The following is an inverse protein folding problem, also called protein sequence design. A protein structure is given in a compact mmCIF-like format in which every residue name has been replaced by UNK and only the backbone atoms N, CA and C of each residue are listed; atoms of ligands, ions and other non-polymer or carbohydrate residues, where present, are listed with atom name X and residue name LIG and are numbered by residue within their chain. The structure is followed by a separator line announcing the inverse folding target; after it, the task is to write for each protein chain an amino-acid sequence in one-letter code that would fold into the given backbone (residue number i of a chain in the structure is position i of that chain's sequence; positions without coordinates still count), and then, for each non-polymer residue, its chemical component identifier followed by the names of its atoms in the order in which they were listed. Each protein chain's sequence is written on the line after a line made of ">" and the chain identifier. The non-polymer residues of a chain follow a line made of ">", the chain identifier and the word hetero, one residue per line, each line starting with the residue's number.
data_IF_359171521139
#
_entry.id   IF_359171521139
#
_cell.length_a   1.000
_cell.length_b   1.000
_cell.length_c   1.000
_cell.angle_alpha   90.00
_cell.angle_beta   90.00
_cell.angle_gamma   90.00
#
_symmetry.space_group_name_H-M   'P 1'
#
loop_
_entity.id
_entity.type
_entity.pdbx_description
1 polymer ?
#
# COMPACT_ATOMS: atom_id res chain seq x y z
N UNK A 1 52.46 -63.47 -24.11
CA UNK A 1 51.95 -62.38 -24.47
C UNK A 1 51.19 -61.62 -24.34
N UNK A 2 50.18 -61.78 -23.23
CA UNK A 2 48.94 -61.85 -22.35
C UNK A 2 48.69 -61.10 -21.48
N UNK A 3 50.03 -60.41 -20.38
CA UNK A 3 49.65 -59.56 -19.35
C UNK A 3 49.67 -57.51 -19.75
N UNK A 4 50.33 -57.62 -20.76
CA UNK A 4 50.61 -56.38 -20.70
C UNK A 4 49.17 -55.49 -21.36
N UNK A 5 48.67 -55.92 -22.01
CA UNK A 5 47.05 -55.76 -22.27
C UNK A 5 45.94 -55.44 -21.59
N UNK A 6 45.93 -56.57 -20.30
CA UNK A 6 45.54 -56.22 -19.05
C UNK A 6 45.23 -55.08 -18.40
N UNK A 7 46.94 -54.42 -18.21
CA UNK A 7 47.09 -53.32 -17.05
C UNK A 7 46.52 -52.25 -18.10
N UNK A 8 46.82 -51.98 -18.86
CA UNK A 8 46.18 -50.82 -20.18
C UNK A 8 44.89 -50.95 -20.15
N UNK A 9 43.65 -51.31 -20.07
CA UNK A 9 42.45 -51.70 -19.70
C UNK A 9 42.15 -51.20 -18.34
N UNK A 10 42.44 -52.00 -17.35
CA UNK A 10 42.44 -51.26 -15.76
C UNK A 10 43.05 -49.79 -15.66
N UNK A 11 43.75 -49.80 -16.33
CA UNK A 11 44.28 -48.11 -16.04
C UNK A 11 43.91 -47.53 -16.89
N UNK A 12 43.25 -47.54 -17.97
CA UNK A 12 42.25 -46.74 -18.61
C UNK A 12 40.85 -46.60 -17.90
N UNK A 13 39.92 -47.30 -17.43
CA UNK A 13 39.01 -47.87 -16.99
C UNK A 13 39.40 -46.99 -15.45
N UNK A 14 40.17 -46.92 -14.68
CA UNK A 14 40.40 -45.99 -13.58
C UNK A 14 40.32 -44.45 -13.82
N UNK A 15 41.11 -44.38 -15.39
CA UNK A 15 41.10 -42.55 -15.25
C UNK A 15 39.90 -42.23 -15.80
N UNK A 16 38.85 -43.01 -16.88
CA UNK A 16 37.45 -43.02 -16.65
C UNK A 16 36.76 -42.91 -15.44
N UNK A 17 37.01 -43.22 -14.79
CA UNK A 17 36.33 -43.46 -13.39
C UNK A 17 36.66 -42.20 -12.41
N UNK A 18 37.59 -41.93 -12.61
CA UNK A 18 38.24 -40.81 -11.63
C UNK A 18 37.85 -39.42 -12.86
N UNK A 19 37.68 -39.05 -13.65
CA UNK A 19 37.29 -38.64 -14.47
C UNK A 19 35.91 -38.11 -14.53
N UNK A 20 35.00 -39.18 -14.15
CA UNK A 20 33.45 -39.03 -13.90
C UNK A 20 33.34 -38.35 -12.76
N UNK A 21 33.76 -38.69 -11.61
CA UNK A 21 34.15 -38.43 -10.19
C UNK A 21 34.04 -37.27 -10.05
N UNK A 22 35.03 -36.43 -10.67
CA UNK A 22 35.32 -34.77 -10.96
C UNK A 22 34.60 -34.10 -11.56
N UNK A 23 34.21 -34.44 -12.54
CA UNK A 23 32.48 -33.79 -13.33
C UNK A 23 31.71 -33.92 -11.99
N UNK A 24 31.37 -34.49 -11.71
CA UNK A 24 30.20 -34.78 -10.87
C UNK A 24 30.19 -34.23 -9.66
N UNK A 25 31.86 -32.91 -8.85
CA UNK A 25 31.93 -32.25 -8.10
C UNK A 25 31.42 -30.89 -8.60
N UNK A 26 31.85 -30.60 -10.14
CA UNK A 26 31.11 -29.40 -10.35
C UNK A 26 29.90 -29.30 -10.80
N UNK A 27 28.96 -29.93 -10.32
CA UNK A 27 27.76 -29.29 -10.92
C UNK A 27 27.12 -27.98 -10.14
N UNK A 28 27.00 -26.95 -10.70
CA UNK A 28 26.38 -26.08 -10.32
C UNK A 28 25.35 -25.65 -9.61
N UNK A 29 25.56 -25.62 -8.41
CA UNK A 29 24.66 -25.52 -7.11
C UNK A 29 23.51 -24.16 -7.76
N UNK A 30 22.62 -24.31 -8.87
CA UNK A 30 21.79 -23.37 -9.28
C UNK A 30 21.04 -22.82 -7.84
N UNK A 31 21.71 -21.86 -6.80
CA UNK A 31 20.86 -21.70 -6.23
C UNK A 31 19.67 -20.67 -7.17
N UNK A 32 18.43 -21.23 -6.55
CA UNK A 32 17.12 -20.84 -7.20
C UNK A 32 17.34 -19.42 -6.30
N UNK A 33 18.05 -18.31 -6.47
CA UNK A 33 17.50 -16.69 -5.84
C UNK A 33 16.29 -16.95 -6.94
N UNK A 34 15.50 -17.80 -6.04
CA UNK A 34 13.94 -17.00 -6.98
C UNK A 34 13.83 -15.70 -5.86
N UNK A 35 14.08 -14.59 -6.88
CA UNK A 35 14.20 -12.73 -6.07
C UNK A 35 12.36 -13.59 -6.47
N UNK A 36 11.80 -12.83 -5.10
CA UNK A 36 10.30 -12.79 -4.46
C UNK A 36 10.28 -11.39 -4.98
N UNK A 37 10.03 -11.44 -6.53
CA UNK A 37 9.78 -9.65 -6.84
C UNK A 37 8.37 -9.43 -6.39
N UNK A 38 8.32 -9.38 -5.46
CA UNK A 38 6.94 -8.76 -4.70
C UNK A 38 6.06 -7.87 -5.41
N UNK A 39 5.61 -7.98 -6.38
CA UNK A 39 5.03 -7.51 -7.59
C UNK A 39 3.84 -6.28 -7.01
N UNK A 40 4.44 -5.22 -7.51
CA UNK A 40 3.38 -4.26 -6.82
C UNK A 40 2.13 -3.99 -7.30
N UNK A 41 1.14 -3.61 -6.61
CA UNK A 41 -0.38 -4.26 -6.68
C UNK A 41 -1.14 -2.40 -7.04
N UNK A 42 -1.07 -1.89 -7.96
CA UNK A 42 -0.78 -0.61 -8.24
C UNK A 42 -2.47 -0.69 -7.39
N UNK A 43 -3.25 0.57 -6.89
CA UNK A 43 -4.54 1.20 -6.25
C UNK A 43 -4.73 2.44 -6.14
N UNK A 44 -5.82 3.05 -6.02
CA UNK A 44 -6.05 4.21 -6.45
C UNK A 44 -7.34 4.69 -5.09
N UNK A 45 -7.98 5.09 -4.22
CA UNK A 45 -8.91 5.46 -3.71
C UNK A 45 -9.77 6.38 -4.42
N UNK A 46 -11.11 6.43 -4.26
CA UNK A 46 -11.87 7.65 -4.88
C UNK A 46 -13.06 7.41 -4.10
N UNK A 47 -13.11 9.24 -4.29
CA UNK A 47 -14.04 9.89 -3.19
C UNK A 47 -15.45 10.38 -3.95
N UNK A 48 -16.08 10.45 -3.70
CA UNK A 48 -17.54 11.08 -4.04
C UNK A 48 -17.30 12.72 -3.26
N UNK A 49 -17.75 14.00 -3.67
CA UNK A 49 -17.60 15.24 -2.98
C UNK A 49 -17.80 15.15 -2.02
N UNK A 50 -16.74 15.72 -1.20
CA UNK A 50 -16.96 16.19 0.25
C UNK A 50 -17.31 17.55 0.49
N UNK A 51 -18.11 18.02 1.49
CA UNK A 51 -18.36 19.77 1.58
C UNK A 51 -16.76 19.89 2.21
N UNK A 52 -16.97 21.25 2.10
CA UNK A 52 -15.67 22.17 2.12
C UNK A 52 -15.46 23.06 3.68
N UNK A 53 -17.05 22.76 4.33
CA UNK A 53 -17.13 23.46 5.56
C UNK A 53 -17.97 22.50 6.27
N UNK A 54 -17.80 22.85 7.93
CA UNK A 54 -18.24 22.10 8.83
C UNK A 54 -17.94 22.82 9.64
N UNK A 55 -19.15 22.67 10.78
CA UNK A 55 -18.99 23.57 12.03
C UNK A 55 -18.63 22.61 12.97
N UNK A 56 -18.30 23.08 14.30
CA UNK A 56 -18.08 22.42 15.78
C UNK A 56 -19.47 21.46 15.80
N UNK A 57 -19.16 19.96 16.10
CA UNK A 57 -20.21 18.75 16.35
C UNK A 57 -20.62 18.57 15.13
N UNK A 58 -20.73 18.99 14.07
CA UNK A 58 -21.05 18.17 12.59
C UNK A 58 -20.48 17.25 11.88
N UNK A 59 -21.05 16.23 11.64
CA UNK A 59 -20.32 15.06 11.10
C UNK A 59 -20.22 14.89 9.18
N UNK A 60 -19.15 14.90 8.96
CA UNK A 60 -19.03 14.70 7.15
C UNK A 60 -18.90 13.07 6.93
N UNK A 61 -19.63 12.57 6.07
CA UNK A 61 -19.16 11.54 5.33
C UNK A 61 -18.71 11.98 4.52
N UNK A 62 -17.88 10.66 4.56
CA UNK A 62 -16.68 10.89 3.24
C UNK A 62 -16.47 9.35 2.78
N UNK A 63 -17.05 9.00 1.24
CA UNK A 63 -17.45 7.91 0.51
C UNK A 63 -16.57 7.23 -0.40
N UNK A 64 -15.83 6.41 0.22
CA UNK A 64 -14.90 5.62 -0.29
C UNK A 64 -14.93 4.61 -1.38
N UNK A 65 -13.76 4.22 -2.22
CA UNK A 65 -13.82 3.41 -3.28
C UNK A 65 -12.37 2.75 -3.33
N UNK A 66 -11.99 2.13 -2.75
CA UNK A 66 -10.50 1.75 -3.34
C UNK A 66 -10.67 0.21 -4.39
N UNK A 67 -9.68 1.14 -5.71
CA UNK A 67 -9.85 0.28 -6.54
C UNK A 67 -7.83 -0.29 -6.85
N UNK A 68 -8.75 -1.55 -7.43
CA UNK A 68 -7.12 -2.29 -7.25
C UNK A 68 -6.68 -2.89 -8.97
N UNK A 69 -5.66 -2.48 -9.73
CA UNK A 69 -5.34 -2.65 -10.65
C UNK A 69 -4.76 -4.03 -11.20
N UNK A 70 -5.92 -4.72 -10.59
CA UNK A 70 -5.75 -6.96 -10.30
C UNK A 70 -6.28 -7.52 -9.45
N UNK A 71 -6.23 -8.93 -9.97
CA UNK A 71 -6.98 -9.57 -8.73
C UNK A 71 -5.47 -10.36 -7.91
N UNK A 72 -5.40 -9.95 -6.76
CA UNK A 72 -4.00 -10.43 -6.01
C UNK A 72 -5.05 -10.85 -4.44
N UNK A 73 -4.76 -12.04 -4.52
CA UNK A 73 -5.28 -12.61 -3.10
C UNK A 73 -4.74 -12.58 -1.65
N UNK A 74 -3.40 -12.12 -2.07
CA UNK A 74 -2.50 -11.93 -0.87
C UNK A 74 -2.38 -10.16 -0.60
N UNK A 75 -3.05 -9.71 -0.96
CA UNK A 75 -3.40 -7.88 -1.17
C UNK A 75 -4.23 -8.07 -0.22
N UNK A 76 -3.07 -7.35 1.48
CA UNK A 76 -3.93 -6.31 2.27
C UNK A 76 -3.99 -5.03 2.03
N UNK A 77 -4.80 -4.63 2.93
CA UNK A 77 -5.03 -2.86 2.78
C UNK A 77 -4.79 -2.12 4.40
N UNK A 78 -4.16 -1.18 4.56
CA UNK A 78 -4.42 -0.90 5.96
C UNK A 78 -4.64 0.53 5.81
N UNK A 79 -5.07 1.29 6.20
CA UNK A 79 -5.85 2.95 6.51
C UNK A 79 -5.33 3.60 7.85
N UNK A 80 -4.70 4.88 7.94
CA UNK A 80 -4.40 5.37 8.79
C UNK A 80 -4.85 6.90 8.63
N UNK A 81 -4.85 7.87 9.42
CA UNK A 81 -5.09 9.46 9.05
C UNK A 81 -3.71 10.00 10.32
N UNK A 82 -3.95 11.22 9.51
CA UNK A 82 -2.89 12.62 10.76
C UNK A 82 -4.09 13.45 10.68
N UNK A 83 -3.80 14.46 11.64
CA UNK A 83 -4.67 15.84 11.58
C UNK A 83 -3.94 16.81 12.10
N UNK A 84 -3.39 17.20 10.86
CA UNK A 84 -2.35 18.31 10.57
C UNK A 84 -3.08 19.66 11.30
N UNK A 85 -3.88 20.03 11.30
CA UNK A 85 -4.50 21.72 11.64
C UNK A 85 -5.91 20.81 12.35
N UNK A 86 -6.48 21.49 13.33
CA UNK A 86 -7.85 21.83 13.89
C UNK A 86 -7.77 20.49 14.78
N UNK A 87 -9.33 20.28 14.77
CA UNK A 87 -9.70 19.17 15.79
C UNK A 87 -10.37 18.42 15.68
N UNK A 88 -10.88 16.82 15.54
CA UNK A 88 -12.15 16.21 14.97
C UNK A 88 -11.99 15.24 15.53
N UNK A 89 -12.69 13.76 15.41
CA UNK A 89 -12.68 12.20 15.31
C UNK A 89 -12.86 11.62 14.08
N UNK A 90 -12.19 10.71 13.62
CA UNK A 90 -12.54 10.07 12.09
C UNK A 90 -12.88 8.37 12.95
N UNK A 91 -14.13 8.17 12.20
CA UNK A 91 -14.77 6.90 12.72
C UNK A 91 -15.17 6.33 11.28
N UNK A 92 -14.86 4.90 10.97
CA UNK A 92 -15.66 4.17 10.09
C UNK A 92 -16.88 3.60 10.36
N UNK A 93 -17.24 3.06 9.34
CA UNK A 93 -18.95 2.45 8.95
C UNK A 93 -19.71 1.52 9.85
N UNK A 94 -18.56 0.61 10.32
CA UNK A 94 -18.55 0.02 11.65
C UNK A 94 -18.59 0.60 13.23
N UNK A 95 -18.20 1.73 13.00
CA UNK A 95 -18.35 2.05 14.18
C UNK A 95 -16.83 2.52 15.24
N UNK A 96 -15.90 1.93 14.39
CA UNK A 96 -14.66 2.07 14.94
C UNK A 96 -13.97 3.18 14.87
N UNK A 97 -13.49 4.15 15.88
CA UNK A 97 -13.03 5.24 16.09
C UNK A 97 -11.67 5.30 15.63
N UNK A 98 -10.76 5.51 14.70
CA UNK A 98 -9.60 5.53 14.55
C UNK A 98 -9.01 6.59 15.24
N UNK A 99 -7.59 6.51 15.94
CA UNK A 99 -6.63 7.60 16.46
C UNK A 99 -6.01 7.64 15.40
N UNK A 100 -4.85 8.84 15.31
CA UNK A 100 -4.20 9.47 14.95
C UNK A 100 -3.07 8.19 14.50
N UNK A 101 -2.18 8.42 13.81
CA UNK A 101 -1.17 7.41 13.06
C UNK A 101 -1.18 5.97 13.73
N UNK A 102 -2.40 5.68 14.04
CA UNK A 102 -2.88 4.05 14.25
C UNK A 102 -2.92 3.18 12.29
N UNK A 103 -2.32 2.24 12.82
CA UNK A 103 -2.50 1.69 11.53
C UNK A 103 -3.95 0.63 11.86
N UNK A 104 -5.14 0.51 10.79
CA UNK A 104 -6.19 -0.48 11.03
C UNK A 104 -6.31 -0.77 9.42
N UNK A 105 -6.79 -2.03 9.59
CA UNK A 105 -7.32 -2.82 8.73
C UNK A 105 -8.19 -2.46 7.57
N UNK A 106 -8.26 -2.57 6.38
CA UNK A 106 -8.99 -2.16 5.52
C UNK A 106 -9.42 -3.18 4.66
N UNK A 107 -10.43 -4.42 5.39
CA UNK A 107 -11.24 -5.41 4.47
C UNK A 107 -12.06 -5.21 3.04
N UNK A 108 -12.57 -3.97 2.96
CA UNK A 108 -13.13 -3.56 2.26
C UNK A 108 -13.10 -2.73 1.11
N UNK A 109 -13.12 -2.65 0.17
CA UNK A 109 -13.45 -2.19 -1.20
C UNK A 109 -14.66 -1.14 -1.44
N UNK A 110 -15.41 -1.22 -0.78
CA UNK A 110 -16.20 -0.01 -0.61
C UNK A 110 -16.51 0.22 1.37
N UNK A 111 -16.20 1.42 1.50
CA UNK A 111 -16.77 1.87 2.55
C UNK A 111 -16.81 3.29 3.40
N UNK A 112 -17.16 3.41 3.82
CA UNK A 112 -17.63 4.95 4.53
C UNK A 112 -16.18 5.52 5.98
N UNK A 113 -16.38 6.69 5.57
CA UNK A 113 -15.28 7.50 6.88
C UNK A 113 -16.82 8.77 7.22
N UNK A 114 -16.29 8.71 8.82
CA UNK A 114 -17.45 9.64 9.06
C UNK A 114 -16.59 10.35 9.91
N UNK A 115 -16.05 12.03 9.76
CA UNK A 115 -15.41 13.09 10.55
C UNK A 115 -16.35 13.92 11.19
N UNK A 116 -15.97 14.09 12.40
CA UNK A 116 -17.00 14.66 13.03
C UNK A 116 -15.91 15.63 13.93
N UNK A 117 -16.03 17.21 13.55
CA UNK A 117 -15.34 18.33 14.15
C UNK A 117 -15.64 18.71 15.67
N UNK A 118 -14.72 19.13 16.20
CA UNK A 118 -14.76 19.08 17.52
C UNK A 118 -14.16 20.56 17.88
N UNK A 119 -13.75 21.71 16.64
CA UNK A 119 -12.79 23.10 17.09
C UNK A 119 -13.85 23.86 16.00
N UNK A 120 -13.73 25.57 16.08
CA UNK A 120 -14.09 26.18 15.63
C UNK A 120 -13.03 26.41 14.40
N UNK A 121 -12.20 26.15 14.54
CA UNK A 121 -10.83 26.59 13.70
C UNK A 121 -10.66 25.91 12.42
N UNK A 122 -9.89 26.07 11.14
CA UNK A 122 -9.97 25.45 9.74
C UNK A 122 -8.98 24.76 10.30
N UNK A 123 -9.45 23.08 9.56
CA UNK A 123 -9.45 21.82 9.97
C UNK A 123 -8.83 20.98 8.46
N UNK A 124 -7.67 20.37 8.89
CA UNK A 124 -6.85 19.05 7.83
C UNK A 124 -7.04 17.76 8.38
N UNK A 125 -7.05 17.05 7.53
CA UNK A 125 -7.27 15.54 7.72
C UNK A 125 -6.33 15.03 6.65
N UNK A 126 -5.18 14.13 6.29
CA UNK A 126 -4.49 13.65 5.97
C UNK A 126 -4.70 12.12 6.07
N UNK A 127 -5.16 11.40 4.93
CA UNK A 127 -5.74 9.67 5.11
C UNK A 127 -4.96 9.21 4.29
N UNK A 128 -4.31 8.04 4.85
CA UNK A 128 -3.10 7.07 3.71
C UNK A 128 -3.98 5.93 4.28
N UNK A 129 -3.85 5.33 2.80
CA UNK A 129 -4.09 3.78 2.59
C UNK A 129 -2.46 3.19 1.91
N UNK A 130 -2.28 2.14 2.49
CA UNK A 130 -1.00 1.74 2.52
C UNK A 130 -1.64 0.03 2.16
N UNK A 131 -0.97 -0.71 1.16
CA UNK A 131 -0.49 -1.88 0.97
C UNK A 131 0.49 -2.98 1.63
N UNK A 132 0.42 -4.31 1.54
CA UNK A 132 1.64 -4.86 2.18
C UNK A 132 2.89 -5.41 1.26
N UNK A 133 2.54 -4.48 0.11
CA UNK A 133 3.63 -4.72 -0.94
C UNK A 133 5.17 -4.43 -0.12
N UNK A 134 6.23 -4.99 -0.75
CA UNK A 134 7.24 -4.32 -0.20
C UNK A 134 8.51 -3.66 -1.29
N UNK A 135 8.81 -2.10 -1.33
CA UNK A 135 8.36 -1.35 -0.85
C UNK A 135 6.63 -1.10 -0.77
N UNK A 136 6.34 -0.66 0.66
CA UNK A 136 4.39 -0.13 0.76
C UNK A 136 4.37 0.19 -0.64
N UNK A 137 2.84 0.49 -1.30
CA UNK A 137 2.64 1.54 -2.03
C UNK A 137 1.66 2.12 -0.82
N UNK A 138 1.51 3.93 -1.42
CA UNK A 138 0.91 4.73 -0.76
C UNK A 138 0.28 5.33 -1.44
N UNK A 139 -1.14 5.35 -0.62
CA UNK A 139 -1.98 6.56 -1.98
C UNK A 139 -2.79 7.24 -0.44
N UNK A 140 -2.52 8.66 -0.85
CA UNK A 140 -3.19 9.60 -0.02
C UNK A 140 -4.24 10.95 -0.30
N UNK A 141 -5.14 10.84 0.67
CA UNK A 141 -5.96 11.28 0.68
C UNK A 141 -6.50 13.07 1.51
N UNK A 142 -6.15 14.02 1.25
CA UNK A 142 -6.50 15.42 2.15
C UNK A 142 -7.83 16.02 1.53
N UNK A 143 -7.99 16.35 3.28
CA UNK A 143 -9.47 17.18 3.22
C UNK A 143 -8.96 18.46 3.78
N UNK A 144 -10.04 19.79 3.41
CA UNK A 144 -9.47 20.79 4.48
C UNK A 144 -10.98 21.25 4.73
N UNK A 145 -11.47 21.61 5.69
CA UNK A 145 -12.72 22.05 6.03
C UNK A 145 -12.51 23.28 6.64
N UNK A 146 -13.28 24.72 6.41
CA UNK A 146 -13.14 26.09 6.73
C UNK A 146 -14.33 25.92 7.73
N UNK A 147 -14.14 26.69 8.62
CA UNK A 147 -15.35 26.67 9.69
C UNK A 147 -15.69 28.31 9.55
N UNK A 148 -16.68 28.77 8.65
CA UNK A 148 -17.58 29.48 8.44
C UNK A 148 -18.86 29.66 8.70
N UNK A 149 -18.79 29.96 9.83
CA UNK A 149 -20.01 30.40 10.43
C UNK A 149 -21.23 31.34 9.59
N UNK A 150 -22.04 31.11 9.13
CA UNK A 150 -23.36 31.71 8.30
C UNK A 150 -23.81 33.33 9.18
N UNK A 151 -22.50 33.97 8.63
CA UNK A 151 -22.87 35.44 8.91
C UNK A 151 -22.33 36.38 7.84
N UNK A 152 -23.00 37.01 6.96
CA UNK A 152 -23.24 37.76 6.11
C UNK A 152 -23.13 37.66 4.68
N UNK A 153 -24.19 37.42 3.85
CA UNK A 153 -24.06 37.71 2.16
C UNK A 153 -22.91 38.55 1.98
N UNK A 154 -21.81 37.71 0.53
CA UNK A 154 -21.77 38.57 -0.52
C UNK A 154 -21.37 37.10 -1.18
N UNK A 155 -22.13 37.09 -1.94
CA UNK A 155 -21.67 36.04 -3.40
C UNK A 155 -20.77 36.55 -3.68
N UNK A 156 -19.58 35.58 -3.70
CA UNK A 156 -17.95 35.62 -4.63
C UNK A 156 -18.27 33.87 -4.57
N UNK A 157 -18.55 34.01 -6.06
CA UNK A 157 -18.39 33.49 -7.10
C UNK A 157 -16.26 33.10 -6.64
N UNK A 158 -15.78 32.16 -6.59
CA UNK A 158 -14.63 31.35 -6.75
C UNK A 158 -14.19 29.89 -6.36
N UNK A 159 -14.21 28.97 -7.34
CA UNK A 159 -13.22 27.88 -7.88
C UNK A 159 -13.25 27.19 -7.16
N UNK A 160 -13.66 26.02 -7.35
CA UNK A 160 -13.23 24.89 -6.69
C UNK A 160 -11.64 24.29 -6.56
N UNK A 161 -11.30 24.20 -5.34
CA UNK A 161 -9.63 23.88 -5.04
C UNK A 161 -9.63 22.40 -5.54
N UNK A 162 -8.82 22.14 -6.08
CA UNK A 162 -8.36 20.79 -6.02
C UNK A 162 -8.19 19.80 -5.64
N UNK A 163 -8.98 18.74 -5.18
CA UNK A 163 -8.42 17.29 -4.47
C UNK A 163 -6.46 17.30 -5.28
N UNK A 164 -5.63 17.42 -4.15
CA UNK A 164 -4.01 16.94 -4.59
C UNK A 164 -4.10 15.79 -4.49
N UNK A 165 -4.60 15.02 -5.15
CA UNK A 165 -3.76 13.91 -5.47
C UNK A 165 -2.12 13.37 -4.88
N UNK A 166 -1.44 13.13 -4.73
CA UNK A 166 0.03 13.37 -4.60
C UNK A 166 0.26 11.72 -4.48
N UNK A 167 0.37 11.11 -5.64
CA UNK A 167 1.27 9.87 -6.11
C UNK A 167 2.80 9.91 -5.41
N UNK A 168 3.13 9.49 -3.88
CA UNK A 168 4.51 9.48 -4.06
C UNK A 168 4.58 7.90 -4.37
N UNK A 169 5.10 7.65 -5.57
CA UNK A 169 5.86 6.83 -5.97
C UNK A 169 7.37 7.14 -6.13
N UNK A 170 8.41 5.80 -5.32
CA UNK A 170 10.05 6.04 -5.37
C UNK A 170 10.22 4.94 -6.22
#
# INVERSE_FOLDING_TARGET
>A
MNMKKRNVKNALAAFFSATLVVLAAFAPVSCDNELDVQQEYPFTVETMPVPTRIVKGETVEVRCKLKREGRFSDARYTIRYFQPDGKGTLRMDDGMVLLPNDRYPLDREVFRLYYTSECEDQQTIDIYFEDNSEPAQLFQLSFSFNNETEDGDTATTSGGKELSVTVVGQ
#
